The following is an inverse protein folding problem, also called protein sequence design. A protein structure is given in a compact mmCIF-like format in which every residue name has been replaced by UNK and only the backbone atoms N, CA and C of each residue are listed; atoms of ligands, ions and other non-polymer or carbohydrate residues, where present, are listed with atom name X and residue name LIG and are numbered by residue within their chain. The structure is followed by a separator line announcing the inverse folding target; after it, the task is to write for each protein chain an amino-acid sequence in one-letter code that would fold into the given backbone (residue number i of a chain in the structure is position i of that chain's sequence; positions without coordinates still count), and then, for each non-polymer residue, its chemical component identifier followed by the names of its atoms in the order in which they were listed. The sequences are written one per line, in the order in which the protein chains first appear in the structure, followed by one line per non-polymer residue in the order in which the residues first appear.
data_IF_984333006383
#
_entry.id   IF_984333006383
#
_cell.length_a   1.000
_cell.length_b   1.000
_cell.length_c   1.000
_cell.angle_alpha   90.00
_cell.angle_beta   90.00
_cell.angle_gamma   90.00
#
_symmetry.space_group_name_H-M   'P 1'
#
loop_
_entity.id
_entity.type
_entity.pdbx_description
1 polymer ?
#
# COMPACT_ATOMS: atom_id res chain seq x y z
N UNK A 1 53.77 -30.65 30.36
CA UNK A 1 54.36 -30.24 30.83
C UNK A 1 54.69 -28.60 30.24
N UNK A 2 54.32 -27.64 30.58
CA UNK A 2 54.83 -26.66 31.34
C UNK A 2 55.74 -25.52 30.04
N UNK A 3 55.78 -24.37 29.59
CA UNK A 3 55.00 -23.00 30.12
C UNK A 3 54.57 -21.93 28.83
N UNK A 4 53.38 -21.15 28.64
CA UNK A 4 52.85 -19.97 29.57
C UNK A 4 53.85 -18.99 29.44
N UNK A 5 53.16 -17.68 28.86
CA UNK A 5 53.28 -16.40 29.14
C UNK A 5 52.10 -15.09 28.81
N UNK A 6 51.68 -14.66 29.30
CA UNK A 6 50.98 -13.86 29.06
C UNK A 6 51.86 -12.40 28.66
N UNK A 7 50.96 -12.00 27.87
CA UNK A 7 50.64 -10.05 28.20
C UNK A 7 49.24 -9.16 28.04
N UNK A 8 48.61 -9.07 28.83
CA UNK A 8 47.55 -7.63 28.94
C UNK A 8 48.08 -6.46 28.53
N UNK A 9 46.96 -5.77 27.92
CA UNK A 9 47.13 -4.15 28.37
C UNK A 9 45.94 -3.95 28.10
N UNK A 10 45.09 -3.24 29.60
CA UNK A 10 44.06 -2.47 29.53
C UNK A 10 44.11 -1.05 29.08
N UNK A 11 42.82 -0.97 28.01
CA UNK A 11 42.66 0.32 27.59
C UNK A 11 40.95 0.73 28.41
N UNK A 12 40.90 1.37 29.00
CA UNK A 12 39.68 2.01 29.74
C UNK A 12 38.66 3.04 28.75
N UNK A 13 37.22 2.64 29.21
CA UNK A 13 36.13 3.45 28.37
C UNK A 13 35.96 4.66 29.24
N UNK A 14 35.52 5.52 29.38
CA UNK A 14 34.80 6.42 29.55
C UNK A 14 32.98 6.87 29.28
N UNK A 15 32.89 6.33 30.54
CA UNK A 15 31.31 6.67 30.49
C UNK A 15 31.00 7.95 29.94
N UNK A 16 29.35 7.65 29.24
CA UNK A 16 28.59 8.97 29.53
C UNK A 16 27.27 8.84 29.94
N UNK A 17 26.94 9.06 30.99
CA UNK A 17 25.53 9.05 31.89
C UNK A 17 24.51 10.22 30.86
N UNK A 18 23.32 9.60 30.43
CA UNK A 18 22.32 9.94 29.45
C UNK A 18 21.00 9.23 30.92
N UNK A 19 20.62 10.09 31.20
CA UNK A 19 19.10 10.28 32.10
C UNK A 19 18.29 9.74 31.56
N UNK A 20 17.57 8.19 31.98
CA UNK A 20 16.36 7.93 31.84
C UNK A 20 15.18 8.49 32.61
N UNK A 21 14.46 9.26 32.33
CA UNK A 21 12.90 9.87 32.74
C UNK A 21 12.04 8.61 32.68
N UNK A 22 12.10 8.43 34.20
CA UNK A 22 10.63 7.39 33.99
C UNK A 22 9.82 8.16 34.72
N UNK A 23 8.61 8.23 34.06
CA UNK A 23 7.59 9.11 34.28
C UNK A 23 6.79 7.69 35.14
N UNK A 24 6.33 8.21 36.53
CA UNK A 24 5.67 6.83 38.02
C UNK A 24 4.11 7.67 37.06
N UNK A 25 3.52 6.25 36.48
CA UNK A 25 2.12 6.36 36.83
C UNK A 25 1.63 5.79 38.73
N UNK A 26 0.52 6.93 39.19
CA UNK A 26 0.25 7.25 40.33
C UNK A 26 -1.33 6.00 40.11
N UNK A 27 -1.08 4.99 40.89
CA UNK A 27 -2.67 4.63 41.06
C UNK A 27 -3.59 5.00 41.83
N UNK A 28 -4.56 5.10 41.33
CA UNK A 28 -6.22 5.63 41.88
C UNK A 28 -6.49 4.30 43.26
N UNK A 29 -7.18 4.61 43.80
CA UNK A 29 -7.26 3.77 45.14
C UNK A 29 -8.92 2.95 44.73
N UNK A 30 -8.95 1.58 45.09
CA UNK A 30 -9.92 0.80 45.10
C UNK A 30 -11.15 1.57 46.75
N UNK A 31 -12.48 1.12 45.88
CA UNK A 31 -13.06 0.93 47.29
C UNK A 31 -12.92 -0.45 47.87
N UNK A 32 -13.14 -0.66 49.30
CA UNK A 32 -13.21 -1.77 50.04
C UNK A 32 -14.35 -3.16 49.97
N UNK A 33 -13.85 -4.07 49.74
CA UNK A 33 -15.04 -5.22 49.82
C UNK A 33 -15.05 -5.22 51.45
N UNK A 34 -16.63 -5.62 52.04
CA UNK A 34 -16.97 -6.24 52.86
C UNK A 34 -18.95 -6.55 53.43
N UNK A 35 -18.18 -7.92 53.07
CA UNK A 35 -19.62 -9.32 53.90
C UNK A 35 -20.67 -9.13 53.59
N UNK A 36 -21.61 -9.81 52.87
CA UNK A 36 -22.72 -10.79 53.44
C UNK A 36 -23.48 -10.14 54.43
N UNK A 37 -24.97 -10.65 53.50
CA UNK A 37 -26.32 -11.37 54.70
C UNK A 37 -27.43 -11.38 53.28
N UNK A 38 -27.37 -12.73 53.10
CA UNK A 38 -28.72 -13.04 52.72
C UNK A 38 -29.92 -12.84 53.10
N UNK A 39 -31.30 -12.31 52.66
CA UNK A 39 -32.47 -12.77 53.04
C UNK A 39 -33.13 -12.82 52.32
N UNK A 40 -33.92 -14.18 51.52
CA UNK A 40 -34.84 -14.47 50.91
C UNK A 40 -36.42 -13.31 51.51
N UNK A 41 -37.70 -13.02 50.61
CA UNK A 41 -38.63 -13.17 50.92
C UNK A 41 -39.43 -12.92 49.13
N UNK A 42 -40.25 -13.51 49.45
CA UNK A 42 -41.66 -13.98 47.93
C UNK A 42 -42.17 -12.45 47.77
N UNK A 43 -42.39 -11.82 46.44
CA UNK A 43 -43.86 -12.23 45.97
C UNK A 43 -43.98 -11.31 44.90
N UNK A 44 -44.83 -12.17 43.93
CA UNK A 44 -45.61 -11.46 42.62
C UNK A 44 -46.98 -11.30 43.06
N UNK A 45 -47.91 -9.97 42.56
CA UNK A 45 -47.59 -9.71 40.78
C UNK A 45 -48.14 -8.63 40.48
N UNK A 46 -48.05 -8.16 39.31
CA UNK A 46 -49.21 -7.43 38.39
C UNK A 46 -49.37 -5.77 38.08
N UNK A 47 -49.98 -5.51 36.63
CA UNK A 47 -50.77 -4.70 35.95
C UNK A 47 -49.50 -3.57 34.98
N UNK A 48 -49.93 -4.09 33.91
CA UNK A 48 -50.19 -3.17 32.45
C UNK A 48 -50.48 -1.46 32.79
N UNK A 49 -49.83 -0.83 32.03
CA UNK A 49 -50.23 0.39 31.48
C UNK A 49 -49.89 0.43 29.97
N UNK A 50 -50.36 0.59 29.07
CA UNK A 50 -50.64 0.94 27.91
C UNK A 50 -49.78 2.58 27.66
N UNK A 51 -49.72 3.56 26.53
CA UNK A 51 -49.40 4.56 26.23
C UNK A 51 -49.98 4.83 25.08
N UNK A 52 -50.89 5.54 24.89
CA UNK A 52 -51.49 5.90 23.22
C UNK A 52 -50.87 7.10 22.78
N UNK A 53 -49.87 6.87 21.87
CA UNK A 53 -49.78 8.28 21.07
C UNK A 53 -50.67 9.01 20.17
N UNK A 54 -51.15 10.12 20.43
CA UNK A 54 -51.89 11.07 20.00
C UNK A 54 -51.21 11.55 18.38
N UNK A 55 -51.74 11.86 17.56
CA UNK A 55 -51.98 12.38 16.32
C UNK A 55 -52.13 13.95 16.62
N UNK A 56 -51.46 14.67 15.45
CA UNK A 56 -51.33 16.74 15.51
C UNK A 56 -52.60 16.66 14.41
N UNK A 57 -53.57 17.83 14.73
CA UNK A 57 -54.67 18.45 13.84
C UNK A 57 -53.46 19.65 13.32
N UNK A 58 -53.32 19.95 11.75
CA UNK A 58 -53.08 21.35 11.13
C UNK A 58 -53.21 22.54 11.21
N UNK A 59 -52.37 23.66 11.97
CA UNK A 59 -52.84 24.84 11.87
C UNK A 59 -52.81 25.36 10.05
N UNK A 60 -53.59 26.47 10.07
CA UNK A 60 -54.17 27.15 9.16
C UNK A 60 -53.49 28.22 8.62
N UNK A 61 -53.27 28.63 7.35
CA UNK A 61 -52.55 29.68 6.48
C UNK A 61 -52.86 31.14 6.72
N UNK A 62 -51.86 32.10 6.54
CA UNK A 62 -52.39 33.59 6.27
C UNK A 62 -51.32 34.16 5.66
N UNK A 63 -51.62 35.34 4.91
CA UNK A 63 -50.89 35.52 3.44
C UNK A 63 -50.08 36.70 3.18
N UNK A 64 -48.93 36.78 2.76
CA UNK A 64 -47.90 37.38 1.65
C UNK A 64 -47.51 38.98 2.86
N UNK A 65 -45.89 39.62 2.28
CA UNK A 65 -45.84 40.67 3.12
C UNK A 65 -45.93 41.70 2.54
N UNK A 66 -45.80 43.30 3.43
CA UNK A 66 -45.36 44.50 3.14
C UNK A 66 -43.96 44.71 2.93
N UNK A 67 -43.31 46.08 2.20
CA UNK A 67 -42.11 46.42 1.87
C UNK A 67 -41.53 47.31 3.08
N UNK A 68 -40.47 47.44 2.62
CA UNK A 68 -39.82 48.74 3.76
C UNK A 68 -39.30 49.82 3.30
N UNK A 69 -39.64 51.31 4.05
CA UNK A 69 -39.42 52.60 3.64
C UNK A 69 -37.71 52.86 3.28
N UNK A 70 -37.83 53.72 2.55
CA UNK A 70 -36.47 54.44 2.19
C UNK A 70 -35.70 55.16 3.25
N UNK A 71 -34.96 55.33 3.71
CA UNK A 71 -33.32 55.46 4.28
C UNK A 71 -33.47 57.38 4.49
N UNK A 72 -32.65 57.76 5.56
CA UNK A 72 -32.01 58.87 5.07
C UNK A 72 -30.90 58.55 5.97
N UNK A 73 -29.39 59.68 4.85
CA UNK A 73 -28.25 59.38 5.32
C UNK A 73 -27.73 60.73 6.23
N UNK A 74 -26.48 60.45 7.23
CA UNK A 74 -25.70 61.83 7.36
C UNK A 74 -24.25 61.47 7.12
N UNK A 75 -23.96 62.47 6.37
CA UNK A 75 -22.33 62.32 6.12
C UNK A 75 -21.28 62.81 7.31
N UNK A 76 -20.19 62.45 7.10
CA UNK A 76 -18.62 63.11 7.43
C UNK A 76 -18.16 62.12 8.72
N UNK A 77 -17.19 61.27 9.01
CA UNK A 77 -16.00 61.55 9.20
C UNK A 77 -14.97 60.58 9.11
N UNK A 78 -14.01 60.68 8.03
CA UNK A 78 -13.42 59.31 7.52
C UNK A 78 -12.11 59.31 8.66
N UNK A 79 -12.58 57.90 9.12
CA UNK A 79 -11.30 57.64 10.15
C UNK A 79 -11.42 56.15 9.34
N UNK A 80 -9.83 56.43 8.41
CA UNK A 80 -9.32 55.24 7.72
C UNK A 80 -9.15 53.65 9.13
N UNK A 81 -10.09 52.56 8.00
CA UNK A 81 -10.11 51.25 9.38
C UNK A 81 -8.53 50.65 9.54
N UNK A 82 -9.15 49.82 10.16
CA UNK A 82 -7.79 49.07 10.31
C UNK A 82 -7.68 48.69 8.82
N UNK A 83 -8.72 47.68 8.10
CA UNK A 83 -8.60 47.42 6.93
C UNK A 83 -7.83 48.19 5.94
N UNK A 84 -7.60 49.62 5.89
CA UNK A 84 -7.19 50.06 4.87
C UNK A 84 -5.86 50.17 4.88
N UNK A 85 -5.41 50.18 6.47
CA UNK A 85 -4.01 50.16 6.65
C UNK A 85 -3.24 49.04 6.00
N UNK A 86 -3.77 48.05 6.05
CA UNK A 86 -3.65 46.52 5.77
C UNK A 86 -3.24 46.27 4.35
N UNK A 87 -4.33 46.92 3.26
CA UNK A 87 -4.28 47.13 2.11
C UNK A 87 -3.09 47.86 1.51
N UNK A 88 -3.03 49.04 2.26
CA UNK A 88 -2.00 49.69 1.43
C UNK A 88 -0.58 48.73 1.99
N UNK A 89 -0.41 48.22 3.01
CA UNK A 89 0.71 47.79 3.64
C UNK A 89 1.13 46.93 2.26
N UNK A 90 0.13 45.98 1.89
CA UNK A 90 -0.16 44.20 0.77
C UNK A 90 0.15 45.38 -0.40
N UNK A 91 -0.09 46.50 -1.03
CA UNK A 91 0.20 47.07 -1.89
C UNK A 91 1.24 47.03 -2.02
N UNK A 92 2.22 48.43 -1.11
CA UNK A 92 3.32 48.67 -1.46
C UNK A 92 4.40 47.34 -1.38
N UNK A 93 4.20 46.06 -0.02
CA UNK A 93 4.81 45.10 -0.05
C UNK A 93 4.95 44.32 -1.89
N UNK A 94 3.99 44.26 -2.68
CA UNK A 94 3.72 43.64 -3.91
C UNK A 94 4.32 45.07 -4.89
N UNK A 95 4.34 45.92 -4.91
CA UNK A 95 5.44 47.13 -5.21
C UNK A 95 6.57 47.07 -5.29
N UNK A 96 7.13 46.67 -3.92
CA UNK A 96 8.69 46.06 -3.21
C UNK A 96 9.25 44.92 -3.99
N UNK A 97 7.97 44.21 -4.11
CA UNK A 97 8.76 42.88 -4.70
C UNK A 97 8.83 42.90 -6.21
N UNK A 98 7.60 43.59 -6.54
CA UNK A 98 7.59 43.79 -8.56
C UNK A 98 8.89 44.38 -8.73
N UNK A 99 9.47 45.58 -8.25
CA UNK A 99 10.29 46.54 -8.56
C UNK A 99 11.79 45.54 -8.33
N UNK A 100 12.45 44.28 -7.28
CA UNK A 100 13.00 43.67 -7.04
C UNK A 100 12.95 42.79 -8.24
N UNK A 101 12.00 41.83 -8.38
CA UNK A 101 11.86 40.91 -9.77
C UNK A 101 12.06 42.11 -10.94
N UNK A 102 12.06 43.00 -11.10
CA UNK A 102 12.20 43.68 -12.56
C UNK A 102 13.48 44.01 -12.61
N UNK A 103 13.84 44.31 -11.52
CA UNK A 103 15.48 45.03 -11.22
C UNK A 103 16.17 43.87 -11.02
N UNK A 104 16.39 42.73 -10.79
CA UNK A 104 17.09 41.57 -11.05
C UNK A 104 17.07 40.48 -12.25
N UNK A 105 15.57 40.93 -12.35
CA UNK A 105 15.72 40.43 -14.38
C UNK A 105 16.42 41.13 -15.30
N UNK A 106 16.50 42.68 -14.67
CA UNK A 106 17.06 43.74 -16.10
C UNK A 106 18.26 43.69 -15.36
N UNK A 107 18.91 43.89 -14.46
CA UNK A 107 20.26 43.87 -14.00
C UNK A 107 21.23 42.72 -13.70
N UNK A 108 20.24 41.65 -13.34
CA UNK A 108 21.23 40.43 -12.74
C UNK A 108 21.70 39.11 -13.92
N UNK A 109 21.08 39.93 -15.73
CA UNK A 109 21.74 38.64 -16.65
C UNK A 109 22.91 39.95 -17.37
N UNK A 110 23.29 41.03 -17.04
CA UNK A 110 24.68 41.62 -17.57
C UNK A 110 25.39 41.50 -16.50
N UNK A 111 24.88 41.14 -15.13
CA UNK A 111 26.38 41.28 -14.18
C UNK A 111 27.45 39.77 -14.02
N UNK A 112 26.31 38.91 -14.57
CA UNK A 112 26.86 37.53 -14.39
C UNK A 112 28.00 36.79 -16.13
N UNK A 113 27.51 38.30 -16.83
CA UNK A 113 28.74 38.40 -18.22
C UNK A 113 30.00 38.97 -17.82
N UNK A 114 30.21 39.79 -16.81
CA UNK A 114 31.29 40.77 -17.03
C UNK A 114 32.48 40.09 -15.60
N UNK A 115 32.23 39.38 -14.88
CA UNK A 115 33.16 38.64 -13.74
C UNK A 115 34.18 37.77 -14.39
N UNK A 116 35.30 38.81 -15.14
CA UNK A 116 36.68 37.79 -15.50
C UNK A 116 37.25 37.08 -14.72
N UNK A 117 36.83 36.18 -14.08
CA UNK A 117 36.58 34.58 -13.64
C UNK A 117 37.29 33.35 -14.29
N UNK A 118 37.35 34.07 -15.69
CA UNK A 118 37.41 33.45 -16.92
C UNK A 118 38.76 32.72 -17.39
N UNK A 119 40.28 33.78 -17.30
CA UNK A 119 41.24 33.93 -17.71
C UNK A 119 42.17 33.01 -17.01
N UNK A 120 42.58 32.49 -15.78
CA UNK A 120 43.70 32.15 -15.62
C UNK A 120 43.38 30.51 -14.59
N UNK A 121 42.96 29.40 -15.44
CA UNK A 121 43.47 28.17 -14.61
C UNK A 121 43.96 27.30 -16.07
N UNK A 122 45.44 26.64 -15.54
CA UNK A 122 46.20 26.46 -16.28
C UNK A 122 45.77 24.75 -17.32
N UNK A 123 46.12 25.08 -18.59
CA UNK A 123 45.95 23.91 -19.27
C UNK A 123 46.89 22.78 -18.96
N UNK A 124 46.30 22.22 -17.86
CA UNK A 124 46.61 20.55 -17.70
C UNK A 124 45.79 19.74 -18.41
N UNK A 125 46.41 19.13 -19.77
CA UNK A 125 45.30 18.14 -20.37
C UNK A 125 45.66 16.91 -19.90
N UNK A 126 44.67 16.47 -18.61
CA UNK A 126 44.44 14.68 -18.71
C UNK A 126 43.82 14.00 -20.00
N UNK A 127 44.61 13.43 -20.59
CA UNK A 127 44.91 12.61 -21.81
C UNK A 127 43.82 11.37 -21.25
N UNK A 128 42.95 11.32 -21.36
CA UNK A 128 41.56 10.43 -21.30
C UNK A 128 40.28 11.39 -21.20
N UNK A 129 39.84 12.31 -22.08
CA UNK A 129 38.50 12.53 -22.59
C UNK A 129 37.97 11.47 -23.50
N UNK A 130 37.76 10.12 -22.96
CA UNK A 130 37.44 9.61 -23.27
C UNK A 130 35.73 10.17 -23.64
N UNK A 131 35.45 10.36 -25.19
CA UNK A 131 34.46 9.90 -26.04
C UNK A 131 33.18 9.78 -25.31
N UNK A 132 32.37 9.77 -24.89
CA UNK A 132 31.35 9.57 -24.76
C UNK A 132 30.76 8.51 -25.66
N UNK A 133 30.77 7.04 -25.94
CA UNK A 133 30.92 5.59 -26.33
C UNK A 133 29.01 6.12 -26.66
N UNK A 134 28.67 6.19 -27.54
CA UNK A 134 27.20 5.84 -27.60
C UNK A 134 27.44 4.76 -27.98
N UNK A 135 26.30 3.95 -26.97
CA UNK A 135 26.18 2.40 -27.13
C UNK A 135 24.73 2.28 -27.56
N UNK A 136 24.71 2.75 -28.46
CA UNK A 136 23.09 2.36 -29.44
C UNK A 136 23.37 1.84 -30.92
N UNK A 137 24.71 0.86 -31.16
CA UNK A 137 24.56 0.16 -32.28
C UNK A 137 23.49 -0.86 -32.21
N UNK A 138 22.69 -0.89 -32.69
CA UNK A 138 21.83 -2.15 -33.45
C UNK A 138 21.51 -2.75 -32.06
N UNK A 139 20.50 -2.11 -31.07
CA UNK A 139 20.54 -2.83 -29.44
C UNK A 139 19.39 -4.16 -29.72
N UNK A 140 19.56 -5.52 -29.75
CA UNK A 140 18.60 -5.95 -28.89
C UNK A 140 18.00 -5.36 -27.55
N UNK A 141 17.03 -5.80 -26.65
CA UNK A 141 17.09 -5.42 -25.20
C UNK A 141 17.78 -6.34 -24.26
N UNK A 142 18.15 -5.87 -23.07
CA UNK A 142 18.95 -6.46 -22.41
C UNK A 142 18.49 -7.44 -21.96
N UNK A 143 19.37 -8.55 -21.45
CA UNK A 143 18.61 -9.62 -20.83
C UNK A 143 17.63 -9.57 -19.21
N UNK A 144 16.41 -10.40 -19.21
CA UNK A 144 16.07 -9.96 -17.56
C UNK A 144 17.00 -10.37 -16.57
N UNK A 145 16.94 -9.41 -15.57
CA UNK A 145 17.58 -9.63 -15.06
C UNK A 145 16.17 -10.04 -13.05
N UNK A 146 17.43 -10.51 -12.06
CA UNK A 146 16.17 -10.31 -10.96
C UNK A 146 15.88 -9.38 -10.79
N UNK A 147 15.06 -8.89 -9.70
CA UNK A 147 14.32 -7.57 -9.17
C UNK A 147 15.40 -7.20 -7.92
N UNK A 148 15.75 -6.19 -7.42
CA UNK A 148 16.38 -5.92 -6.39
C UNK A 148 15.08 -6.24 -4.70
N UNK A 149 15.77 -5.95 -3.94
CA UNK A 149 15.31 -5.95 -2.40
C UNK A 149 13.66 -5.41 -2.72
N UNK A 150 13.00 -4.68 -3.16
CA UNK A 150 12.13 -3.89 -3.12
C UNK A 150 11.43 -4.70 -4.78
N UNK A 151 11.56 -5.30 -5.34
CA UNK A 151 10.91 -5.85 -6.42
C UNK A 151 10.79 -4.63 -7.70
N UNK A 152 11.94 -4.17 -7.48
CA UNK A 152 12.15 -2.67 -8.45
C UNK A 152 10.93 -1.43 -8.26
N UNK A 153 10.05 -1.82 -6.82
CA UNK A 153 9.43 -0.51 -6.72
C UNK A 153 9.97 0.09 -5.46
N UNK A 154 9.42 1.44 -5.74
CA UNK A 154 10.27 2.29 -4.67
C UNK A 154 9.78 1.46 -2.63
N UNK A 155 9.36 1.06 -2.86
CA UNK A 155 8.89 0.28 -1.60
C UNK A 155 7.87 -0.96 -1.87
N UNK A 156 8.00 -1.88 -0.73
CA UNK A 156 6.95 -2.83 -0.48
C UNK A 156 6.40 -2.51 1.00
N UNK A 157 5.18 -2.30 0.86
CA UNK A 157 4.28 -2.09 1.84
C UNK A 157 3.09 -2.77 2.29
N UNK A 158 3.46 -3.84 3.47
CA UNK A 158 2.41 -4.75 3.56
C UNK A 158 1.03 -4.14 5.35
N UNK A 159 -0.10 -4.78 4.89
CA UNK A 159 -0.90 -4.17 5.82
C UNK A 159 -1.19 -5.52 6.86
N UNK A 160 -1.09 -4.89 7.45
CA UNK A 160 -1.48 -5.97 9.28
C UNK A 160 -1.95 -5.70 10.09
N UNK A 161 -2.76 -6.31 10.69
CA UNK A 161 -3.14 -5.75 11.98
C UNK A 161 -2.08 -5.57 12.85
N UNK A 162 -2.76 -4.57 14.12
CA UNK A 162 -1.53 -3.89 15.09
C UNK A 162 -0.90 -5.44 15.90
N UNK A 163 -2.02 -6.68 16.35
CA UNK A 163 -2.23 -7.54 17.21
C UNK A 163 -2.04 -9.02 16.33
N UNK A 164 -1.04 -8.98 15.39
CA UNK A 164 -1.44 -9.98 14.36
C UNK A 164 0.33 -10.33 14.18
N UNK A 165 0.87 -10.26 15.48
CA UNK A 165 2.60 -10.16 15.41
C UNK A 165 2.55 -11.70 15.21
N UNK A 166 1.72 -12.74 15.16
CA UNK A 166 2.29 -13.81 14.40
C UNK A 166 2.47 -14.04 12.64
N UNK A 167 1.91 -13.09 12.59
CA UNK A 167 1.82 -13.10 11.14
C UNK A 167 2.97 -12.40 10.15
N UNK A 168 3.43 -10.90 11.33
CA UNK A 168 4.33 -10.00 11.35
C UNK A 168 5.74 -10.85 11.46
N UNK A 169 5.45 -11.99 12.41
CA UNK A 169 6.84 -12.57 12.01
C UNK A 169 7.07 -13.45 11.88
N UNK A 170 5.98 -14.29 10.69
CA UNK A 170 5.99 -14.69 9.77
C UNK A 170 6.77 -14.19 8.45
N UNK A 171 6.11 -13.07 7.95
CA UNK A 171 6.64 -12.60 6.83
C UNK A 171 7.85 -11.51 6.77
N UNK A 172 8.58 -11.64 8.05
CA UNK A 172 9.72 -11.30 7.94
C UNK A 172 10.73 -12.19 8.42
N UNK A 173 10.18 -13.60 8.45
CA UNK A 173 11.49 -14.68 8.18
C UNK A 173 11.26 -14.40 6.62
N UNK A 174 9.69 -15.16 5.83
CA UNK A 174 10.20 -15.07 4.76
C UNK A 174 10.76 -14.09 3.89
N UNK A 175 10.64 -12.81 3.90
CA UNK A 175 11.75 -11.86 3.46
C UNK A 175 12.66 -11.59 3.68
N UNK A 176 13.71 -12.02 4.55
CA UNK A 176 14.98 -12.35 5.33
C UNK A 176 15.33 -13.34 4.68
N UNK A 177 14.59 -14.61 4.25
CA UNK A 177 14.79 -15.70 3.13
C UNK A 177 14.73 -14.92 1.56
N UNK A 178 13.83 -14.48 1.55
CA UNK A 178 14.09 -13.92 0.15
C UNK A 178 14.87 -12.40 -0.37
N UNK A 179 15.11 -11.98 0.85
CA UNK A 179 16.40 -10.83 0.40
C UNK A 179 14.96 -9.78 0.48
N UNK A 180 14.00 -9.46 0.53
CA UNK A 180 12.67 -8.66 0.60
C UNK A 180 12.82 -7.70 1.40
N UNK A 181 12.74 -6.16 1.61
CA UNK A 181 12.38 -5.20 2.53
C UNK A 181 11.12 -4.68 2.38
N UNK A 182 10.19 -4.96 3.53
CA UNK A 182 9.36 -5.08 4.05
C UNK A 182 9.04 -3.60 4.94
N UNK A 183 7.95 -2.68 4.50
CA UNK A 183 7.34 -1.63 5.40
C UNK A 183 6.00 -2.08 5.69
N UNK A 184 5.20 -2.08 7.38
CA UNK A 184 4.38 -2.49 7.87
C UNK A 184 3.55 -0.73 7.76
N UNK A 185 2.22 -1.02 6.95
CA UNK A 185 1.31 -0.30 7.44
C UNK A 185 0.26 -0.85 8.43
N UNK A 186 -0.19 -0.26 9.63
CA UNK A 186 -1.18 -0.45 10.53
C UNK A 186 -2.54 -1.04 9.65
N UNK A 187 -3.37 -1.90 9.97
CA UNK A 187 -4.83 -2.24 9.77
C UNK A 187 -5.34 -1.67 10.55
N UNK A 188 -7.13 -1.24 10.07
CA UNK A 188 -7.68 -0.63 11.23
C UNK A 188 -8.70 -1.27 11.65
N UNK A 189 -9.27 -1.55 12.76
CA UNK A 189 -10.04 -1.73 13.09
C UNK A 189 -11.77 -1.34 12.37
N UNK A 190 -12.82 -1.63 12.63
CA UNK A 190 -14.08 -0.78 11.50
C UNK A 190 -14.64 -0.05 12.99
N UNK A 191 -14.20 -0.26 14.37
CA UNK A 191 -15.05 0.29 15.22
C UNK A 191 -14.38 1.69 15.82
N UNK A 192 -12.57 1.74 15.27
CA UNK A 192 -11.92 3.31 15.45
C UNK A 192 -11.97 3.77 14.61
N UNK A 193 -13.59 3.28 13.66
CA UNK A 193 -13.31 4.80 12.37
C UNK A 193 -14.48 4.96 13.04
N UNK A 194 -14.38 7.20 13.04
CA UNK A 194 -15.39 7.86 13.65
C UNK A 194 -16.26 7.73 12.72
N UNK A 195 -17.94 8.05 12.80
CA UNK A 195 -18.71 8.08 12.02
C UNK A 195 -18.39 9.56 11.14
N UNK A 196 -17.84 10.71 11.35
CA UNK A 196 -17.61 11.63 10.69
C UNK A 196 -16.66 11.04 9.35
N UNK A 197 -15.30 10.25 9.69
CA UNK A 197 -14.53 9.83 8.88
C UNK A 197 -15.61 8.99 7.81
N UNK A 198 -16.20 8.53 7.89
CA UNK A 198 -16.99 7.24 7.09
C UNK A 198 -16.99 7.72 5.63
N UNK A 199 -16.54 7.29 4.33
CA UNK A 199 -16.77 7.76 3.07
C UNK A 199 -18.63 7.81 2.88
N UNK A 200 -19.17 9.28 2.23
CA UNK A 200 -20.41 9.01 1.76
C UNK A 200 -21.10 7.85 1.32
N UNK A 201 -21.99 6.89 1.08
CA UNK A 201 -22.44 5.55 0.81
C UNK A 201 -23.24 5.97 -0.23
N UNK A 202 -22.96 4.83 -1.20
CA UNK A 202 -23.77 4.46 -2.14
C UNK A 202 -25.03 3.15 -2.47
N UNK A 203 -25.91 3.20 -2.62
CA UNK A 203 -27.07 2.28 -2.59
C UNK A 203 -27.26 1.83 -0.86
N UNK A 204 -27.89 0.54 -0.81
CA UNK A 204 -28.18 0.46 0.20
C UNK A 204 -27.05 -0.69 1.33
N UNK A 205 -25.96 -0.71 0.79
CA UNK A 205 -24.95 -1.18 1.59
C UNK A 205 -24.43 -0.64 2.65
N UNK A 206 -23.96 -0.99 4.21
CA UNK A 206 -23.81 -0.50 5.19
C UNK A 206 -22.87 -1.44 5.60
N UNK A 207 -21.49 -0.49 5.76
CA UNK A 207 -20.16 -1.07 5.96
C UNK A 207 -19.80 -0.36 7.24
N UNK A 208 -20.70 0.22 8.14
CA UNK A 208 -20.34 0.47 9.54
C UNK A 208 -20.00 -0.70 10.17
N UNK A 209 -19.15 -0.40 10.87
CA UNK A 209 -18.70 -1.53 11.75
C UNK A 209 -18.86 -3.08 11.73
N UNK A 210 -18.33 -3.35 10.20
CA UNK A 210 -17.89 -4.17 9.71
C UNK A 210 -16.53 -4.46 9.22
N UNK A 211 -16.18 -5.50 9.03
CA UNK A 211 -14.09 -5.66 8.52
C UNK A 211 -13.95 -4.86 7.64
N UNK A 212 -14.98 -5.06 6.29
CA UNK A 212 -14.59 -4.46 5.05
C UNK A 212 -14.67 -2.98 5.20
N UNK A 213 -15.14 -2.03 6.03
CA UNK A 213 -14.43 -0.57 6.11
C UNK A 213 -13.37 -0.76 6.88
N UNK A 214 -13.18 -1.27 7.89
CA UNK A 214 -11.37 -1.09 8.31
C UNK A 214 -10.56 -1.53 7.45
N UNK A 215 -10.88 -2.64 6.44
CA UNK A 215 -9.99 -3.10 5.33
C UNK A 215 -9.79 -1.70 4.49
N UNK A 216 -11.07 -1.22 3.79
CA UNK A 216 -11.15 -0.06 3.01
C UNK A 216 -9.80 1.15 3.45
N UNK A 217 -9.96 1.39 4.76
CA UNK A 217 -9.60 2.41 5.50
C UNK A 217 -7.87 2.46 5.39
N UNK A 218 -7.51 1.10 5.82
CA UNK A 218 -6.12 0.24 5.94
C UNK A 218 -5.25 0.49 4.84
N UNK A 219 -6.30 0.73 3.26
CA UNK A 219 -5.61 0.67 2.13
C UNK A 219 -5.72 1.80 1.85
N UNK A 220 -6.99 2.88 2.09
CA UNK A 220 -6.50 4.07 1.97
C UNK A 220 -5.39 5.47 2.59
N UNK A 221 -5.70 4.47 3.83
CA UNK A 221 -3.99 4.89 4.50
C UNK A 221 -2.79 4.52 3.57
N UNK A 222 -2.86 3.32 3.15
CA UNK A 222 -1.81 3.07 2.47
C UNK A 222 -1.24 4.42 1.18
N UNK A 223 -2.82 4.11 0.41
CA UNK A 223 -2.61 5.94 -0.64
C UNK A 223 -2.32 6.73 -0.45
N UNK A 224 -2.58 7.06 0.97
CA UNK A 224 -2.31 8.65 1.75
C UNK A 224 -0.68 8.87 2.15
N UNK A 225 -0.32 7.67 2.47
CA UNK A 225 1.14 7.44 2.74
C UNK A 225 1.97 7.91 1.31
N UNK A 226 1.41 6.95 0.46
CA UNK A 226 2.46 7.01 -0.99
C UNK A 226 2.66 8.54 -1.76
N UNK A 227 1.36 8.96 -1.32
CA UNK A 227 1.06 10.49 -1.75
C UNK A 227 2.02 11.63 -0.71
N UNK A 228 1.90 11.10 0.30
CA UNK A 228 2.52 11.86 1.40
C UNK A 228 3.39 12.30 1.46
N UNK A 229 4.50 11.24 0.86
CA UNK A 229 5.80 11.05 1.60
C UNK A 229 6.56 10.78 -0.07
N UNK A 230 5.73 11.05 -1.02
CA UNK A 230 6.17 10.99 -2.28
C UNK A 230 6.96 10.04 -2.85
N UNK A 231 6.03 8.85 -2.70
CA UNK A 231 6.52 7.10 -3.37
C UNK A 231 6.09 7.09 -4.54
N UNK A 232 6.74 7.02 -5.75
CA UNK A 232 6.72 6.85 -7.30
C UNK A 232 5.81 5.46 -7.29
N UNK A 233 6.29 4.52 -6.85
CA UNK A 233 5.86 3.31 -7.05
C UNK A 233 5.77 2.03 -5.44
N UNK A 234 4.95 1.87 -5.27
CA UNK A 234 4.96 0.71 -3.80
C UNK A 234 4.37 -0.41 -4.57
N UNK A 235 4.71 -2.08 -3.77
CA UNK A 235 3.89 -2.95 -3.95
C UNK A 235 2.94 -3.15 -2.93
N UNK A 236 1.86 -2.88 -2.61
CA UNK A 236 0.96 -3.39 -1.70
C UNK A 236 0.85 -4.78 -1.79
N UNK A 237 0.95 -5.69 -0.70
CA UNK A 237 0.53 -7.04 0.28
C UNK A 237 -0.40 -7.23 1.16
N UNK A 238 -1.12 -7.92 1.63
CA UNK A 238 -1.64 -8.67 2.52
C UNK A 238 -0.29 -9.44 3.65
N UNK A 239 -1.09 -9.44 5.22
CA UNK A 239 0.10 -9.86 5.80
C UNK A 239 -0.55 -11.49 5.91
N UNK A 240 -1.46 -11.84 5.05
CA UNK A 240 -1.68 -13.69 5.52
C UNK A 240 -1.16 -13.74 4.22
N UNK A 241 -0.17 -13.64 2.90
CA UNK A 241 0.29 -13.82 1.56
C UNK A 241 1.54 -14.95 1.82
N UNK A 242 1.87 -15.79 0.98
CA UNK A 242 3.25 -16.63 0.18
C UNK A 242 3.55 -16.24 -0.91
N UNK A 243 4.75 -16.23 -1.23
CA UNK A 243 5.58 -16.41 -2.58
C UNK A 243 6.43 -17.47 -2.58
N UNK A 244 6.50 -17.68 -4.30
CA UNK A 244 7.67 -18.36 -4.82
C UNK A 244 9.37 -18.21 -3.93
N UNK A 245 9.97 -18.93 -3.39
CA UNK A 245 11.56 -18.70 -3.47
C UNK A 245 11.86 -18.17 -4.19
N UNK A 246 11.52 -18.28 -5.57
CA UNK A 246 12.16 -17.15 -7.04
C UNK A 246 11.37 -16.28 -7.15
N UNK A 247 10.67 -15.15 -6.20
CA UNK A 247 10.31 -13.50 -6.80
C UNK A 247 11.17 -12.91 -7.17
N UNK A 248 12.25 -12.81 -7.44
CA UNK A 248 12.54 -11.44 -7.28
C UNK A 248 13.28 -12.10 -9.07
N UNK A 249 13.26 -13.48 -9.41
CA UNK A 249 13.24 -13.54 -11.15
C UNK A 249 12.17 -13.16 -11.39
N UNK A 250 10.72 -14.07 -11.15
CA UNK A 250 9.16 -14.20 -11.37
C UNK A 250 9.32 -12.39 -11.37
N UNK A 251 9.08 -11.12 -11.08
CA UNK A 251 9.19 -9.96 -10.49
C UNK A 251 9.89 -9.01 -11.88
N UNK A 252 11.59 -9.90 -11.59
CA UNK A 252 12.20 -9.43 -12.35
C UNK A 252 12.04 -9.21 -14.16
N UNK A 253 10.86 -10.43 -14.12
CA UNK A 253 10.77 -10.89 -15.48
C UNK A 253 9.11 -10.57 -16.05
N UNK A 254 8.72 -10.16 -15.00
CA UNK A 254 7.80 -8.98 -15.34
C UNK A 254 7.76 -7.60 -15.41
N UNK A 255 8.78 -7.48 -14.97
CA UNK A 255 9.61 -5.68 -15.25
C UNK A 255 9.83 -6.05 -16.71
N UNK A 256 10.81 -6.59 -16.92
CA UNK A 256 11.35 -6.63 -18.32
C UNK A 256 10.66 -7.14 -19.18
N UNK A 257 9.21 -7.71 -19.30
CA UNK A 257 8.38 -7.71 -20.22
C UNK A 257 7.62 -6.67 -20.15
N UNK A 258 7.44 -5.68 -19.35
CA UNK A 258 6.75 -4.70 -19.52
C UNK A 258 7.03 -3.75 -20.15
N UNK A 259 8.74 -3.20 -19.80
CA UNK A 259 9.65 -1.94 -20.46
C UNK A 259 9.80 -2.67 -22.07
N UNK A 260 10.19 -3.79 -22.51
CA UNK A 260 10.92 -4.23 -23.24
C UNK A 260 9.84 -5.36 -24.30
N UNK A 261 8.97 -5.56 -23.54
CA UNK A 261 8.20 -6.32 -24.73
C UNK A 261 6.86 -6.29 -25.19
N UNK A 262 6.28 -5.52 -24.13
CA UNK A 262 4.82 -5.00 -23.94
C UNK A 262 4.31 -4.90 -25.15
N UNK A 263 3.33 -5.90 -25.47
CA UNK A 263 2.66 -5.83 -26.58
C UNK A 263 1.47 -5.54 -26.38
N UNK A 264 1.06 -5.63 -25.51
CA UNK A 264 -0.29 -4.83 -24.60
C UNK A 264 0.08 -3.81 -25.07
N UNK A 265 0.64 -2.91 -25.03
CA UNK A 265 0.28 -1.22 -25.18
C UNK A 265 1.15 -0.65 -26.77
N UNK A 266 1.96 -1.48 -26.77
CA UNK A 266 2.88 -0.85 -28.22
C UNK A 266 2.15 -1.77 -29.57
N UNK A 267 2.08 -3.23 -29.23
CA UNK A 267 1.47 -3.99 -30.25
C UNK A 267 2.86 -4.48 -30.65
N UNK A 268 2.68 -5.38 -31.22
CA UNK A 268 3.90 -6.31 -31.55
C UNK A 268 4.84 -6.07 -32.26
N UNK A 269 5.05 -5.03 -33.38
CA UNK A 269 5.84 -4.18 -33.99
C UNK A 269 6.44 -2.98 -33.32
N UNK A 270 6.17 -2.56 -32.32
CA UNK A 270 6.02 -1.37 -31.82
C UNK A 270 6.89 -1.47 -30.38
N UNK A 271 7.01 -2.78 -29.75
CA UNK A 271 7.87 -2.86 -28.23
C UNK A 271 8.98 -1.63 -28.24
N UNK A 272 9.31 -1.25 -28.97
CA UNK A 272 10.42 -0.68 -28.90
C UNK A 272 10.68 1.05 -28.53
N UNK A 273 9.15 1.17 -28.61
CA UNK A 273 8.62 2.33 -28.36
C UNK A 273 8.53 2.61 -26.64
N UNK A 274 8.59 1.66 -25.99
CA UNK A 274 8.96 1.77 -24.52
C UNK A 274 10.33 1.58 -23.66
N UNK A 275 11.43 1.47 -25.01
CA UNK A 275 12.82 1.24 -24.62
C UNK A 275 13.48 2.08 -23.53
N UNK A 276 13.11 3.49 -23.83
CA UNK A 276 13.14 4.57 -23.64
C UNK A 276 12.47 4.86 -22.20
N UNK A 277 11.89 4.25 -21.77
CA UNK A 277 11.36 4.15 -20.08
C UNK A 277 12.22 3.86 -19.14
N UNK A 278 12.32 4.97 -17.98
CA UNK A 278 13.20 5.04 -17.10
C UNK A 278 12.39 3.89 -15.92
N UNK A 279 11.02 3.50 -15.84
CA UNK A 279 9.88 3.04 -15.14
C UNK A 279 10.60 1.40 -15.15
N UNK A 280 10.53 0.55 -14.31
CA UNK A 280 10.65 -0.58 -14.44
C UNK A 280 9.51 -1.30 -14.59
N UNK A 281 8.76 -1.25 -14.48
CA UNK A 281 7.37 -2.03 -15.20
C UNK A 281 6.19 -0.85 -16.02
N UNK A 282 7.42 -0.03 -16.98
CA UNK A 282 6.41 0.91 -17.91
C UNK A 282 5.97 2.10 -16.48
N UNK A 283 5.88 3.00 -17.71
CA UNK A 283 5.45 4.43 -16.64
C UNK A 283 3.84 4.86 -17.17
N UNK A 284 3.10 3.89 -17.52
CA UNK A 284 1.17 4.50 -18.11
C UNK A 284 0.55 3.28 -17.03
N UNK A 285 0.97 2.90 -16.07
CA UNK A 285 -0.36 1.74 -15.43
C UNK A 285 -0.69 2.67 -13.70
N UNK A 286 -1.84 2.54 -13.49
CA UNK A 286 -2.59 3.12 -12.25
C UNK A 286 -1.92 1.85 -10.54
N UNK A 287 -2.25 0.67 -11.32
CA UNK A 287 -2.13 -0.49 -10.86
C UNK A 287 -1.59 -1.52 -11.57
N UNK A 288 -0.90 -2.74 -11.02
CA UNK A 288 -0.36 -4.32 -11.04
C UNK A 288 -0.80 -4.96 -10.05
N UNK A 289 -2.12 -5.74 -10.90
CA UNK A 289 -2.02 -7.36 -10.02
C UNK A 289 -1.24 -8.13 -10.07
N UNK A 290 -0.28 -8.51 -9.04
CA UNK A 290 0.41 -9.66 -8.96
C UNK A 290 0.02 -10.73 -7.88
N UNK A 291 -1.20 -10.44 -7.37
CA UNK A 291 -1.58 -11.20 -6.00
C UNK A 291 -3.33 -10.93 -6.30
N UNK A 292 -3.84 -12.02 -6.43
CA UNK A 292 -5.24 -12.06 -6.58
C UNK A 292 -5.50 -13.40 -6.13
N UNK A 293 -7.34 -13.45 -6.29
CA UNK A 293 -7.88 -14.99 -5.83
C UNK A 293 -8.82 -15.23 -6.76
N UNK A 294 -9.00 -14.40 -7.85
CA UNK A 294 -9.85 -14.52 -8.79
C UNK A 294 -9.95 -13.05 -9.66
N UNK A 295 -11.15 -12.82 -10.27
CA UNK A 295 -11.52 -11.68 -11.21
C UNK A 295 -12.05 -12.50 -12.92
N UNK A 296 -12.05 -11.55 -13.37
CA UNK A 296 -12.42 -11.67 -15.10
C UNK A 296 -11.55 -10.65 -15.59
N UNK A 297 -10.83 -11.17 -16.60
CA UNK A 297 -10.26 -10.38 -18.34
C UNK A 297 -11.76 -10.22 -18.50
N UNK A 298 -11.66 -8.91 -20.09
CA UNK A 298 -12.12 -8.36 -20.39
C UNK A 298 -12.28 -9.04 -21.47
N UNK A 299 -13.58 -10.10 -21.51
CA UNK A 299 -14.21 -10.91 -22.45
C UNK A 299 -14.26 -10.32 -23.92
N UNK A 300 -14.25 -8.64 -24.20
CA UNK A 300 -14.22 -7.77 -25.11
C UNK A 300 -12.99 -7.91 -25.76
N UNK A 301 -11.98 -7.96 -24.73
CA UNK A 301 -10.28 -7.43 -25.48
C UNK A 301 -9.37 -8.75 -24.90
N UNK A 302 -10.13 -10.12 -25.27
CA UNK A 302 -8.70 -10.89 -25.16
C UNK A 302 -7.97 -11.08 -26.16
N UNK A 303 -8.36 -10.06 -27.28
CA UNK A 303 -6.70 -9.31 -27.95
C UNK A 303 -5.73 -8.68 -27.10
N UNK A 304 -6.31 -7.65 -26.00
CA UNK A 304 -5.26 -7.23 -25.34
C UNK A 304 -4.24 -8.31 -24.80
N UNK A 305 -3.63 -9.44 -24.71
CA UNK A 305 -3.10 -10.06 -24.12
C UNK A 305 -1.77 -10.48 -24.11
N UNK A 306 -0.62 -10.96 -23.60
CA UNK A 306 0.63 -11.42 -23.69
C UNK A 306 0.73 -12.67 -22.81
N UNK A 307 1.01 -13.98 -23.76
CA UNK A 307 1.82 -15.00 -23.18
C UNK A 307 3.22 -14.99 -22.55
N UNK A 308 4.03 -15.06 -21.86
CA UNK A 308 5.62 -15.56 -21.94
C UNK A 308 6.11 -16.28 -21.68
N UNK A 309 7.66 -16.80 -21.14
CA UNK A 309 8.11 -17.44 -20.81
C UNK A 309 8.30 -17.37 -19.53
N UNK A 310 8.04 -17.85 -18.33
CA UNK A 310 8.22 -17.56 -16.87
C UNK A 310 8.58 -18.98 -16.05
N UNK A 311 9.85 -19.82 -16.25
CA UNK A 311 10.23 -21.20 -15.93
C UNK A 311 9.71 -21.67 -14.43
N UNK A 312 8.98 -20.12 -13.74
CA UNK A 312 8.78 -20.52 -12.09
C UNK A 312 7.18 -20.25 -12.02
N UNK A 313 6.71 -20.54 -12.78
CA UNK A 313 5.21 -20.69 -13.26
C UNK A 313 4.75 -21.48 -12.78
N UNK A 314 3.68 -21.64 -11.99
CA UNK A 314 2.89 -23.28 -11.37
C UNK A 314 2.40 -24.15 -12.89
N UNK A 315 2.36 -25.48 -12.16
CA UNK A 315 1.51 -26.26 -12.87
C UNK A 315 -0.11 -26.32 -12.64
N UNK A 316 -0.70 -26.71 -13.65
CA UNK A 316 -2.02 -26.88 -13.70
C UNK A 316 -2.73 -27.49 -12.22
N UNK A 317 -1.82 -28.28 -11.97
CA UNK A 317 -2.59 -29.46 -11.28
C UNK A 317 -2.67 -28.61 -9.29
N UNK A 318 -1.85 -27.53 -9.60
CA UNK A 318 -1.36 -26.63 -7.89
C UNK A 318 -2.17 -25.50 -8.42
N UNK A 319 -3.18 -25.33 -9.41
CA UNK A 319 -3.82 -24.29 -9.55
C UNK A 319 -5.28 -24.51 -8.77
N UNK A 320 -5.62 -23.22 -8.35
CA UNK A 320 -7.53 -23.26 -7.63
C UNK A 320 -7.99 -23.22 -8.77
N UNK A 321 -9.01 -23.83 -9.11
CA UNK A 321 -10.27 -24.03 -9.84
C UNK A 321 -10.24 -23.04 -10.81
N UNK A 322 -10.63 -21.59 -10.06
CA UNK A 322 -11.13 -20.65 -11.01
C UNK A 322 -9.78 -19.91 -11.56
N UNK A 323 -8.68 -20.18 -11.54
CA UNK A 323 -7.23 -20.16 -11.76
C UNK A 323 -6.91 -20.68 -13.07
N UNK A 324 -6.93 -22.24 -12.95
CA UNK A 324 -7.02 -23.56 -14.25
C UNK A 324 -8.10 -23.16 -15.05
N UNK A 325 -9.25 -22.55 -14.77
CA UNK A 325 -10.40 -22.58 -15.09
C UNK A 325 -9.90 -21.07 -16.65
N UNK A 326 -9.62 -20.24 -16.13
CA UNK A 326 -9.11 -18.86 -16.60
C UNK A 326 -7.86 -19.18 -17.61
N UNK A 327 -6.70 -20.26 -17.19
CA UNK A 327 -5.76 -20.33 -18.23
C UNK A 327 -6.59 -21.69 -18.92
N UNK A 328 -6.84 -22.50 -18.59
CA UNK A 328 -7.36 -23.72 -19.80
C UNK A 328 -8.56 -22.96 -20.85
N UNK A 329 -9.63 -22.16 -20.11
CA UNK A 329 -11.32 -21.83 -21.02
C UNK A 329 -11.25 -20.60 -21.68
N UNK A 330 -10.07 -19.42 -21.20
CA UNK A 330 -10.10 -17.80 -21.44
C UNK A 330 -8.82 -17.93 -22.30
N UNK A 331 -7.85 -18.49 -21.83
CA UNK A 331 -6.36 -18.31 -22.50
C UNK A 331 -5.60 -19.35 -23.52
N UNK A 332 -6.71 -20.17 -23.41
CA UNK A 332 -6.44 -21.51 -23.92
C UNK A 332 -5.34 -22.03 -24.18
N UNK A 333 -4.40 -22.11 -22.96
CA UNK A 333 -3.56 -23.02 -22.62
C UNK A 333 -3.51 -24.03 -22.22
N UNK A 334 -2.56 -25.30 -22.67
CA UNK A 334 -2.98 -26.57 -22.51
C UNK A 334 -2.04 -26.93 -21.21
N UNK A 335 -1.12 -25.93 -20.77
CA UNK A 335 -0.20 -25.98 -19.47
C UNK A 335 -0.03 -24.55 -18.67
N UNK A 336 -0.10 -24.40 -17.88
CA UNK A 336 0.49 -23.48 -17.12
C UNK A 336 1.89 -23.06 -16.85
N UNK A 337 2.42 -24.45 -16.55
CA UNK A 337 4.23 -24.03 -15.98
C UNK A 337 5.06 -23.88 -17.35
N UNK A 338 6.13 -22.60 -17.25
CA UNK A 338 7.05 -22.49 -17.91
C UNK A 338 6.25 -20.93 -18.59
N UNK A 339 4.59 -20.90 -17.99
CA UNK A 339 4.37 -19.80 -18.95
C UNK A 339 3.31 -18.77 -18.02
N UNK A 340 3.58 -17.43 -18.06
CA UNK A 340 2.43 -16.25 -17.73
C UNK A 340 2.12 -15.75 -18.55
N UNK A 341 0.58 -15.38 -18.26
CA UNK A 341 0.10 -14.17 -19.25
C UNK A 341 -0.31 -13.14 -18.18
N UNK A 342 -0.21 -11.93 -19.35
CA UNK A 342 -0.33 -10.37 -18.85
C UNK A 342 -1.32 -10.06 -19.25
N UNK A 343 -2.60 -9.48 -19.10
CA UNK A 343 -3.68 -7.95 -19.56
C UNK A 343 -4.08 -7.70 -18.77
N UNK A 344 -4.61 -6.35 -19.93
CA UNK A 344 -5.34 -5.12 -18.89
C UNK A 344 -6.13 -5.74 -17.97
N UNK A 345 -5.96 -4.98 -16.51
CA UNK A 345 -6.83 -5.19 -15.45
C UNK A 345 -8.30 -5.03 -16.15
N UNK A 346 -9.43 -5.42 -15.43
CA UNK A 346 -10.88 -5.63 -15.73
C UNK A 346 -11.73 -5.53 -14.50
N UNK A 347 -11.56 -6.69 -14.16
CA UNK A 347 -12.29 -7.28 -12.41
C UNK A 347 -11.29 -8.38 -11.94
N UNK A 348 -10.03 -7.43 -11.08
CA UNK A 348 -9.66 -8.16 -10.24
C UNK A 348 -10.18 -8.49 -8.68
N UNK A 349 -9.97 -9.42 -8.31
CA UNK A 349 -10.55 -10.14 -7.03
C UNK A 349 -9.61 -10.09 -5.72
N UNK A 350 -10.22 -9.67 -4.89
CA UNK A 350 -8.84 -9.50 -3.54
C UNK A 350 -7.81 -8.89 -3.96
N UNK A 351 -7.15 -8.36 -2.60
CA UNK A 351 -5.89 -7.73 -2.87
C UNK A 351 -4.25 -7.88 -2.03
N UNK A 352 -4.22 -9.53 -2.22
CA UNK A 352 -3.37 -9.83 -1.96
C UNK A 352 -1.90 -9.29 -2.17
N UNK A 353 -1.95 -9.14 -3.39
CA UNK A 353 -0.58 -8.12 -3.71
C UNK A 353 -0.91 -7.18 -5.23
N UNK A 354 -0.78 -6.04 -5.02
CA UNK A 354 -0.99 -5.27 -6.01
C UNK A 354 0.16 -4.26 -6.25
N UNK A 355 1.21 -3.64 -6.82
CA UNK A 355 1.78 -2.91 -7.69
C UNK A 355 0.44 -1.52 -7.80
N UNK A 356 0.94 0.12 -6.93
CA UNK A 356 0.32 0.77 -7.02
C UNK A 356 1.44 1.81 -7.57
N UNK A 357 0.88 2.88 -9.02
CA UNK A 357 1.91 4.39 -8.81
C UNK A 357 1.50 5.50 -7.92
N UNK A 358 2.07 6.40 -7.85
CA UNK A 358 1.72 7.85 -6.88
C UNK A 358 0.57 7.82 -8.11
N UNK A 359 0.54 8.29 -9.25
CA UNK A 359 -0.86 8.72 -9.85
C UNK A 359 -2.22 7.76 -10.10
N UNK A 360 -2.01 6.23 -9.46
CA UNK A 360 -2.48 5.43 -9.21
C UNK A 360 -2.94 5.95 -7.54
N UNK A 361 -2.69 6.08 -6.85
CA UNK A 361 -2.73 6.18 -5.27
C UNK A 361 -3.33 7.15 -5.45
N UNK A 362 -3.12 8.18 -5.99
CA UNK A 362 -4.11 9.91 -6.19
C UNK A 362 -5.69 9.34 -6.68
N UNK A 363 -5.85 8.65 -7.92
CA UNK A 363 -6.47 8.25 -8.50
C UNK A 363 -7.30 7.21 -7.27
N UNK A 364 -6.93 6.29 -7.06
CA UNK A 364 -7.54 5.65 -5.79
C UNK A 364 -8.39 6.02 -4.78
N UNK A 365 -7.52 6.92 -4.18
CA UNK A 365 -8.45 8.24 -2.95
C UNK A 365 -9.58 9.19 -3.40
N UNK A 366 -9.43 9.41 -4.97
CA UNK A 366 -10.51 10.14 -5.67
C UNK A 366 -11.96 8.76 -5.65
N UNK A 367 -11.10 8.10 -6.55
CA UNK A 367 -11.79 7.18 -6.84
C UNK A 367 -12.85 6.50 -5.61
N UNK A 368 -12.54 5.93 -4.51
CA UNK A 368 -12.65 4.87 -3.46
C UNK A 368 -12.03 5.33 -2.22
N UNK A 369 -11.30 6.88 -2.23
CA UNK A 369 -10.96 6.85 -0.62
C UNK A 369 -12.01 7.88 0.05
N UNK A 370 -13.25 7.98 -0.96
CA UNK A 370 -13.95 8.85 0.07
C UNK A 370 -14.29 9.99 -0.25
N UNK A 371 -13.61 10.91 -1.25
CA UNK A 371 -14.02 11.64 -2.37
C UNK A 371 -15.44 11.70 -2.93
N UNK A 372 -15.36 10.37 -3.91
CA UNK A 372 -16.49 9.54 -4.29
C UNK A 372 -16.82 8.99 -3.39
N UNK A 373 -18.74 8.67 -3.34
CA UNK A 373 -19.48 7.98 -2.74
C UNK A 373 -19.02 6.61 -3.26
N UNK A 374 -19.14 5.50 -2.01
CA UNK A 374 -19.30 4.47 -2.86
C UNK A 374 -19.39 3.16 -1.28
N UNK A 375 -20.56 2.01 -1.43
CA UNK A 375 -21.03 1.36 -0.48
C UNK A 375 -20.37 -0.42 -0.90
N UNK A 376 -19.00 -0.77 -1.51
CA UNK A 376 -18.97 -1.95 -1.45
C UNK A 376 -17.54 -2.51 -0.75
N UNK A 377 -17.07 -3.31 -0.56
CA UNK A 377 -15.86 -3.86 0.27
C UNK A 377 -14.80 -3.44 -1.21
N UNK A 378 -13.32 -2.89 -0.97
CA UNK A 378 -12.54 -2.19 -1.65
C UNK A 378 -12.02 -3.00 -2.56
N UNK A 379 -12.01 -4.52 -2.66
CA UNK A 379 -11.38 -5.03 -3.77
C UNK A 379 -12.74 -5.21 -5.23
N UNK A 380 -14.10 -5.50 -4.31
CA UNK A 380 -14.86 -4.95 -5.21
C UNK A 380 -15.48 -3.46 -6.27
N UNK A 381 -15.54 -2.37 -4.78
CA UNK A 381 -14.96 -1.20 -5.59
C UNK A 381 -13.77 -0.97 -6.83
N UNK A 382 -12.55 -1.47 -6.54
CA UNK A 382 -11.51 -1.63 -7.39
C UNK A 382 -11.76 -2.13 -8.17
N UNK A 383 -12.74 -3.49 -8.61
CA UNK A 383 -12.92 -4.16 -10.05
C UNK A 383 -13.97 -3.10 -10.78
N UNK A 384 -14.77 -2.85 -10.50
CA UNK A 384 -16.06 -1.61 -10.83
C UNK A 384 -14.78 -0.36 -11.76
N UNK A 385 -14.25 0.04 -11.18
CA UNK A 385 -12.98 1.49 -11.34
C UNK A 385 -11.99 1.01 -12.45
N UNK A 386 -11.94 -0.16 -12.67
CA UNK A 386 -11.19 -1.20 -13.39
C UNK A 386 -11.96 -0.97 -14.62
N UNK A 387 -13.12 -1.90 -14.74
CA UNK A 387 -14.29 -2.20 -15.67
C UNK A 387 -14.70 -0.59 -16.50
N UNK A 388 -14.78 0.30 -15.47
CA UNK A 388 -15.12 1.57 -16.15
C UNK A 388 -13.86 2.37 -16.90
N UNK A 389 -12.81 2.01 -16.75
CA UNK A 389 -11.24 2.34 -16.85
C UNK A 389 -11.05 3.19 -16.32
N UNK A 390 -11.55 4.06 -15.23
CA UNK A 390 -11.23 4.72 -14.65
C UNK A 390 -10.23 5.28 -13.88
N UNK A 391 -9.10 3.67 -13.53
CA UNK A 391 -8.23 3.18 -12.84
C UNK A 391 -7.84 1.75 -14.43
N UNK A 392 -6.58 1.73 -14.50
CA UNK A 392 -6.03 0.85 -15.65
C UNK A 392 -4.48 0.33 -14.91
N UNK A 393 -4.59 -0.75 -15.48
CA UNK A 393 -2.95 -1.03 -15.19
C UNK A 393 -3.22 -2.80 -15.41
N UNK A 394 -2.18 -3.96 -15.06
CA UNK A 394 -1.96 -5.09 -15.57
C UNK A 394 -2.46 -6.11 -14.62
N UNK A 395 -2.78 -7.37 -15.15
CA UNK A 395 -3.15 -8.85 -14.21
C UNK A 395 -2.42 -9.60 -14.52
N UNK A 396 -1.32 -10.21 -13.88
CA UNK A 396 -0.76 -11.63 -13.85
C UNK A 396 -1.17 -12.77 -14.02
N UNK A 397 -1.04 -13.41 -14.43
CA UNK A 397 -1.61 -14.76 -14.22
C UNK A 397 -0.62 -16.13 -14.58
N UNK A 398 -0.43 -17.05 -13.85
CA UNK A 398 -1.08 -17.33 -13.14
C UNK A 398 -0.61 -16.35 -11.38
N UNK A 399 -0.98 -16.00 -10.41
CA UNK A 399 -0.30 -14.65 -9.24
C UNK A 399 0.85 -15.18 -9.05
N UNK A 400 2.04 -14.42 -8.72
CA UNK A 400 3.04 -14.34 -7.86
C UNK A 400 3.05 -14.11 -6.51
N UNK A 401 1.88 -13.75 -5.94
CA UNK A 401 1.44 -13.92 -4.29
C UNK A 401 0.22 -14.03 -4.23
N UNK A 402 0.37 -15.19 -3.18
CA UNK A 402 -0.93 -15.69 -2.97
C UNK A 402 -1.32 -16.37 -1.56
N UNK A 403 -2.87 -16.42 -1.01
CA UNK A 403 -2.79 -16.50 0.18
C UNK A 403 -1.84 -17.81 1.09
N UNK A 404 -1.92 -17.80 2.19
CA UNK A 404 -0.84 -18.67 2.92
C UNK A 404 -2.47 -18.97 4.17
N UNK A 405 -2.50 -20.31 3.92
CA UNK A 405 -3.99 -20.94 4.86
C UNK A 405 -3.25 -21.79 6.25
N UNK A 406 -3.47 -21.48 7.60
CA UNK A 406 -3.39 -22.44 8.18
C UNK A 406 -4.62 -22.91 8.87
N UNK A 407 -5.78 -22.66 8.50
CA UNK A 407 -7.07 -23.00 8.72
C UNK A 407 -7.42 -22.71 9.77
N UNK A 408 -9.19 -23.00 9.82
CA UNK A 408 -10.26 -22.10 10.97
C UNK A 408 -9.85 -20.89 10.74
N UNK A 409 -10.19 -20.20 11.88
CA UNK A 409 -10.28 -18.48 12.53
C UNK A 409 -9.09 -17.45 12.38
N UNK A 410 -8.05 -18.04 12.08
CA UNK A 410 -6.75 -17.83 11.85
C UNK A 410 -6.63 -17.16 10.56
N UNK A 411 -6.89 -17.94 9.77
CA UNK A 411 -7.43 -17.51 8.11
C UNK A 411 -8.04 -16.16 7.83
N UNK A 412 -8.64 -15.60 8.42
CA UNK A 412 -9.20 -14.11 8.29
C UNK A 412 -9.84 -13.80 9.51
N UNK A 413 -9.22 -12.21 9.12
CA UNK A 413 -9.84 -11.21 10.37
C UNK A 413 -11.04 -10.70 9.83
N UNK A 414 -11.49 -10.93 8.82
CA UNK A 414 -12.70 -10.22 7.89
C UNK A 414 -13.95 -11.29 8.20
N UNK A 415 -14.03 -12.41 8.23
CA UNK A 415 -15.09 -13.04 8.55
C UNK A 415 -15.77 -13.43 9.93
N UNK A 416 -16.71 -12.35 10.13
CA UNK A 416 -17.53 -12.25 11.25
C UNK A 416 -18.21 -13.03 12.27
N UNK A 417 -18.13 -14.44 11.46
CA UNK A 417 -18.41 -16.12 11.61
C UNK A 417 -17.48 -16.66 12.30
N UNK A 418 -16.11 -16.41 11.70
CA UNK A 418 -14.65 -17.18 12.41
C UNK A 418 -14.44 -15.85 13.55
N UNK A 419 -15.31 -17.06 14.45
CA UNK A 419 -14.67 -16.24 16.40
C UNK A 419 -13.26 -16.73 16.48
N UNK A 420 -12.85 -15.94 17.22
CA UNK A 420 -11.05 -16.47 17.55
C UNK A 420 -11.65 -17.73 18.56
N UNK A 421 -12.00 -18.70 18.10
CA UNK A 421 -12.12 -19.95 18.36
C UNK A 421 -10.88 -20.50 18.20
N UNK A 422 -10.29 -21.40 19.43
CA UNK A 422 -9.71 -22.17 19.02
C UNK A 422 -9.06 -23.05 18.30
N UNK A 423 -8.40 -23.16 17.79
CA UNK A 423 -7.87 -23.75 16.35
C UNK A 423 -7.18 -25.05 16.50
N UNK A 424 -7.24 -26.11 15.74
CA UNK A 424 -6.86 -27.65 15.80
C UNK A 424 -5.72 -27.44 14.93
N UNK A 425 -5.06 -26.43 14.53
CA UNK A 425 -3.81 -26.31 13.96
C UNK A 425 -2.86 -26.62 13.94
N UNK A 426 -1.70 -27.02 13.02
CA UNK A 426 -0.10 -27.14 13.50
C UNK A 426 0.64 -26.11 12.94
N UNK A 427 -0.40 -24.76 12.74
CA UNK A 427 -0.42 -23.33 12.40
C UNK A 427 0.46 -23.32 11.26
N UNK A 428 1.61 -22.55 11.41
CA UNK A 428 2.45 -22.47 9.88
C UNK A 428 3.13 -23.95 9.64
N UNK A 429 3.10 -25.00 10.35
CA UNK A 429 3.70 -26.35 9.72
C UNK A 429 2.73 -26.80 8.71
N UNK A 430 1.37 -27.32 9.56
CA UNK A 430 0.38 -27.37 8.55
C UNK A 430 -0.04 -26.35 7.74
N UNK A 431 0.46 -25.20 7.36
CA UNK A 431 -0.21 -24.58 6.54
C UNK A 431 -0.05 -24.65 5.15
N UNK A 432 -0.83 -24.00 4.02
CA UNK A 432 -0.40 -24.80 2.76
C UNK A 432 -0.46 -22.89 2.25
N UNK A 433 -0.08 -23.10 0.65
CA UNK A 433 -0.34 -22.11 -0.44
C UNK A 433 -0.47 -22.73 -1.82
N UNK A 434 -2.04 -22.27 -2.29
CA UNK A 434 -2.28 -22.85 -3.76
C UNK A 434 -1.43 -21.54 -4.85
N UNK A 435 -1.51 -22.50 -6.43
CA UNK A 435 -1.54 -20.79 -7.28
C UNK A 435 0.36 -20.99 -6.99
N UNK A 436 1.42 -21.73 -6.71
CA UNK A 436 2.60 -21.60 -6.25
C UNK A 436 3.53 -22.56 -6.77
N UNK A 437 4.58 -22.58 -7.07
CA UNK A 437 5.52 -23.68 -7.87
C UNK A 437 6.11 -23.87 -6.64
N UNK A 438 6.86 -22.53 -6.24
CA UNK A 438 8.01 -23.33 -4.44
C UNK A 438 7.53 -22.22 -3.21
N UNK A 439 6.18 -22.80 -2.41
CA UNK A 439 6.01 -21.73 -1.54
C UNK A 439 7.64 -21.54 -0.90
N UNK A 440 8.11 -20.39 -0.49
CA UNK A 440 8.57 -19.82 0.59
C UNK A 440 8.52 -20.42 1.96
N UNK A 441 7.02 -19.99 2.67
CA UNK A 441 6.98 -20.77 3.99
C UNK A 441 6.96 -22.28 3.93
N UNK A 442 7.27 -22.83 2.62
CA UNK A 442 7.17 -24.23 2.96
C UNK A 442 8.96 -25.12 3.32
N UNK A 443 9.48 -23.90 2.18
CA UNK A 443 10.73 -24.18 2.52
C UNK A 443 11.53 -23.84 3.43
N UNK A 444 11.16 -22.74 4.31
CA UNK A 444 11.83 -22.51 5.60
C UNK A 444 12.36 -23.45 6.22
N UNK A 445 11.40 -24.69 6.54
CA UNK A 445 12.02 -26.11 7.35
C UNK A 445 13.19 -26.50 7.05
N UNK A 446 13.48 -26.24 5.22
CA UNK A 446 14.83 -27.25 5.29
C UNK A 446 16.32 -25.79 5.55
N UNK A 447 15.26 -24.47 5.02
CA UNK A 447 16.90 -23.12 5.33
C UNK A 447 17.29 -23.82 6.68
N UNK A 448 16.66 -23.36 7.44
CA UNK A 448 16.54 -23.10 8.68
C UNK A 448 16.90 -24.95 9.40
N UNK A 449 17.12 -25.54 8.85
CA UNK A 449 17.40 -26.64 9.27
C UNK A 449 19.32 -27.06 10.00
N UNK A 450 18.88 -27.07 11.62
CA UNK A 450 19.61 -27.35 12.24
C UNK A 450 19.83 -28.52 13.21
N UNK A 451 20.82 -29.23 13.13
CA UNK A 451 20.45 -30.24 14.54
C UNK A 451 21.76 -29.99 14.88
N UNK A 452 22.34 -29.33 16.05
CA UNK A 452 23.70 -29.38 16.56
C UNK A 452 24.21 -30.83 17.49
N UNK A 453 22.98 -31.83 18.01
CA UNK A 453 23.42 -32.74 18.45
C UNK A 453 23.91 -33.69 17.80
N UNK A 454 22.72 -33.85 16.60
CA UNK A 454 23.62 -35.00 15.48
C UNK A 454 24.81 -34.09 14.43
N UNK A 455 24.96 -32.97 14.91
CA UNK A 455 26.33 -32.44 14.04
C UNK A 455 27.52 -32.90 14.90
N UNK A 456 27.20 -33.02 16.33
CA UNK A 456 28.23 -33.74 17.34
C UNK A 456 27.95 -34.64 17.53
N UNK A 457 27.27 -35.83 16.96
CA UNK A 457 27.15 -36.97 17.67
C UNK A 457 28.55 -38.12 17.48
N UNK A 458 29.29 -37.66 16.44
CA UNK A 458 30.94 -38.19 16.04
C UNK A 458 31.73 -37.31 16.26
N UNK A 459 31.98 -35.81 16.81
CA UNK A 459 33.26 -35.25 17.58
C UNK A 459 33.36 -36.10 18.76
N UNK A 460 34.64 -36.94 18.78
CA UNK A 460 35.24 -37.36 20.03
C UNK A 460 35.93 -36.49 20.46
N UNK A 461 36.26 -35.90 21.69
CA UNK A 461 36.79 -35.18 22.51
C UNK A 461 37.48 -35.22 23.49
#
# INVERSE_FOLDING_TARGET
MRRGAHCGLLLTSPGMHVAAQRRAFSPCPQPPRGAALARDCRSRPDISALHTYQLPVPAPMNPFPRPPPSSPVPLTMAALSLQGVRIVQVLVASTVVLILFLTVSHYGADSLKNSGIADHVPNVVPDKLSKPSLPFTSEAPPEPQPANETLNFQEIIYVSMPYRTDRQDALSLIAAVTGLKLTMIPGVRADEIHPKAMPPHVGNNNMTGTPPLGIWRAHANVWRYIIDNNVQSALVIEDDVDWDVNIKHIMGMLSWQMRYNNTIRWGKDNVQKGWDEDCPYGCDWDELFVGHCGGKPNQNRLDLHQVYAEPHSPKLDVLQNWAKKEITQIWNLTESEGHRVLAPTYEPICLMGYGISRMGAMRMLYQIGGWRPFGYPVDNELAWRTSEGVISGYTMMPPAFTSWRVGGSQDSDNDVGMNSQEVQSQGNMGGHSENLKNSVRKHLAEYFKKNYWEDMANEIR
#
